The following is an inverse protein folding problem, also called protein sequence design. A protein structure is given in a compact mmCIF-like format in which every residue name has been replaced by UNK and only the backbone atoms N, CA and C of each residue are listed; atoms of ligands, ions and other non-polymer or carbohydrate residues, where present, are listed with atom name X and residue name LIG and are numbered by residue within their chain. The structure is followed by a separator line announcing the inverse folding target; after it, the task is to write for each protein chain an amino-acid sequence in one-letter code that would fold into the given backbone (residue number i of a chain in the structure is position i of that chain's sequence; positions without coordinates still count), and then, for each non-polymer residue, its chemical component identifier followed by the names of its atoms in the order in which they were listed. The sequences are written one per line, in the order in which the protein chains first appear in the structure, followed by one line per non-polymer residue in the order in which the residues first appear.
data_IF_261173309142
#
_entry.id   IF_261173309142
#
_cell.length_a   1.000
_cell.length_b   1.000
_cell.length_c   1.000
_cell.angle_alpha   90.00
_cell.angle_beta   90.00
_cell.angle_gamma   90.00
#
_symmetry.space_group_name_H-M   'P 1'
#
loop_
_entity.id
_entity.type
_entity.pdbx_description
1 polymer ?
#
# COMPACT_ATOMS: atom_id res chain seq x y z
N UNK A 1 -11.90 20.66 8.06
CA UNK A 1 -11.47 19.30 8.50
C UNK A 1 -12.00 18.27 7.23
N UNK A 2 -11.59 18.23 6.91
CA UNK A 2 -11.91 16.64 5.55
C UNK A 2 -11.92 15.67 6.59
N UNK A 3 -13.30 15.09 6.58
CA UNK A 3 -13.72 13.56 7.21
C UNK A 3 -13.46 13.41 6.03
N UNK A 4 -12.15 12.60 5.69
CA UNK A 4 -11.38 11.12 5.28
C UNK A 4 -12.55 10.35 5.70
N UNK A 5 -13.28 8.95 4.36
CA UNK A 5 -13.99 8.85 5.04
C UNK A 5 -14.03 7.45 5.41
N UNK A 6 -14.59 7.31 6.98
CA UNK A 6 -13.90 6.58 7.95
C UNK A 6 -13.70 4.86 7.39
N UNK A 7 -14.36 4.62 6.50
CA UNK A 7 -14.07 3.20 5.82
C UNK A 7 -12.58 3.12 5.17
N UNK A 8 -12.58 4.43 4.81
CA UNK A 8 -10.67 4.22 4.01
C UNK A 8 -9.77 4.21 4.97
N UNK A 9 -10.08 4.90 6.28
CA UNK A 9 -9.16 5.01 7.28
C UNK A 9 -9.01 3.75 7.76
N UNK A 10 -10.44 3.14 7.69
CA UNK A 10 -10.25 1.42 8.62
C UNK A 10 -9.74 0.45 7.81
N UNK A 11 -9.66 0.56 6.30
CA UNK A 11 -9.66 -0.50 5.54
C UNK A 11 -8.18 -0.15 5.50
N UNK A 12 -7.41 0.92 5.28
CA UNK A 12 -5.96 1.69 5.32
C UNK A 12 -5.21 0.75 6.76
N UNK A 13 -6.03 0.79 7.92
CA UNK A 13 -5.19 0.46 8.99
C UNK A 13 -5.49 -1.03 8.55
N UNK A 14 -6.35 -1.70 8.67
CA UNK A 14 -6.27 -2.81 8.64
C UNK A 14 -5.73 -4.13 7.49
N UNK A 15 -5.86 -2.94 6.46
CA UNK A 15 -4.45 -3.55 5.38
C UNK A 15 -3.03 -3.63 5.82
N UNK A 16 -2.69 -2.16 6.85
CA UNK A 16 -1.29 -2.07 7.45
C UNK A 16 -0.98 -3.19 8.02
N UNK A 17 -2.08 -3.79 9.24
CA UNK A 17 -2.12 -4.75 10.00
C UNK A 17 -1.82 -6.38 9.60
N UNK A 18 -2.65 -6.23 8.17
CA UNK A 18 -2.03 -7.21 7.66
C UNK A 18 -0.67 -7.41 6.52
N UNK A 19 -0.20 -6.06 6.35
CA UNK A 19 1.44 -6.14 5.64
C UNK A 19 2.36 -6.05 6.89
N UNK A 20 2.19 -5.94 8.11
CA UNK A 20 2.90 -5.99 9.02
C UNK A 20 2.78 -7.62 9.67
N UNK A 21 1.68 -8.00 9.56
CA UNK A 21 1.55 -9.75 10.07
C UNK A 21 2.38 -10.60 9.27
N UNK A 22 2.22 -10.20 8.09
CA UNK A 22 2.81 -11.17 6.84
C UNK A 22 3.38 -10.34 5.79
N UNK A 23 4.10 -9.80 5.77
CA UNK A 23 4.99 -8.68 4.43
C UNK A 23 5.02 -9.34 3.17
N UNK A 24 5.11 -10.55 3.07
CA UNK A 24 5.78 -11.58 2.14
C UNK A 24 4.63 -12.00 1.67
N UNK A 25 3.38 -12.14 1.97
CA UNK A 25 2.27 -12.50 1.18
C UNK A 25 1.82 -11.50 0.17
N UNK A 26 1.93 -10.28 0.17
CA UNK A 26 1.89 -9.75 -1.07
C UNK A 26 3.21 -9.77 -2.43
N UNK A 27 2.40 -9.65 -3.58
CA UNK A 27 3.36 -9.74 -4.96
C UNK A 27 4.21 -8.67 -5.11
N UNK A 28 5.48 -8.85 -5.27
CA UNK A 28 6.72 -7.87 -5.54
C UNK A 28 6.09 -7.20 -6.63
N UNK A 29 6.08 -5.83 -6.88
CA UNK A 29 6.01 -4.80 -8.10
C UNK A 29 7.31 -4.49 -8.54
N UNK A 30 8.25 -4.11 -7.60
CA UNK A 30 10.06 -4.09 -8.30
C UNK A 30 10.63 -4.87 -7.58
N UNK A 31 11.85 -4.11 -7.50
CA UNK A 31 12.84 -5.21 -6.56
C UNK A 31 13.11 -5.41 -5.35
N UNK A 32 12.55 -4.31 -4.51
CA UNK A 32 12.44 -3.85 -2.84
C UNK A 32 10.91 -3.62 -2.48
N UNK A 33 10.31 -3.14 -3.16
CA UNK A 33 8.50 -2.71 -3.60
C UNK A 33 7.60 -3.76 -3.53
N UNK A 34 6.59 -3.78 -2.64
CA UNK A 34 5.48 -4.79 -2.71
C UNK A 34 3.92 -3.90 -2.85
N UNK A 35 3.17 -4.69 -3.14
CA UNK A 35 1.94 -4.14 -3.77
C UNK A 35 0.55 -4.45 -2.93
N UNK A 36 -0.11 -3.81 -2.61
CA UNK A 36 -1.30 -3.98 -1.37
C UNK A 36 -2.43 -3.54 -2.40
N UNK A 37 -3.52 -3.97 -2.72
CA UNK A 37 -4.55 -3.72 -3.04
C UNK A 37 -5.66 -3.16 -1.84
N UNK A 38 -6.08 -1.87 -1.70
CA UNK A 38 -7.16 -1.39 -1.05
C UNK A 38 -8.47 -2.51 -1.37
N UNK A 39 -9.13 -3.02 -0.09
CA UNK A 39 -10.63 -3.73 -0.44
C UNK A 39 -11.72 -2.55 -0.64
N UNK A 40 -12.24 -2.78 -1.41
CA UNK A 40 -13.62 -1.42 -1.73
C UNK A 40 -13.38 -0.13 -2.46
N UNK A 41 -11.68 0.18 -2.30
CA UNK A 41 -11.41 1.57 -2.84
C UNK A 41 -9.77 1.47 -3.83
N UNK A 42 -10.11 2.13 -5.11
CA UNK A 42 -8.74 2.44 -6.05
C UNK A 42 -7.87 2.67 -5.62
N UNK A 43 -7.14 2.28 -4.41
CA UNK A 43 -5.90 2.62 -4.03
C UNK A 43 -5.32 1.38 -3.84
N UNK A 44 -3.65 1.51 -3.89
CA UNK A 44 -2.45 0.71 -3.55
C UNK A 44 -1.67 1.25 -2.55
N UNK A 45 -1.03 0.32 -1.62
CA UNK A 45 -0.27 0.97 -0.55
C UNK A 45 0.97 -0.34 -1.05
N UNK A 46 1.85 0.95 -1.39
CA UNK A 46 3.08 0.22 -1.47
C UNK A 46 4.13 0.48 -0.90
N UNK A 47 4.41 -0.83 -0.10
CA UNK A 47 5.28 -0.73 1.20
C UNK A 47 7.14 -1.55 0.58
N UNK A 48 7.63 -1.10 1.50
CA UNK A 48 9.44 -1.99 1.00
C UNK A 48 9.66 -2.48 2.23
N UNK A 49 10.01 -3.52 2.43
CA UNK A 49 9.92 -4.12 3.53
C UNK A 49 11.81 -4.01 3.81
N UNK A 50 11.81 -3.45 4.76
CA UNK A 50 13.58 -3.27 5.89
C UNK A 50 13.68 -4.07 6.60
N UNK A 51 14.45 -4.38 7.09
CA UNK A 51 14.75 -5.16 8.50
C UNK A 51 14.49 -4.62 9.35
N UNK A 52 14.46 -3.27 9.78
CA UNK A 52 13.83 -2.38 10.76
C UNK A 52 13.15 -1.86 10.29
N UNK A 53 12.43 -1.38 9.37
CA UNK A 53 11.31 -0.57 8.93
C UNK A 53 10.47 -0.48 7.44
N UNK A 54 9.60 -0.23 8.02
CA UNK A 54 8.51 -0.40 6.62
C UNK A 54 7.83 0.93 6.03
N UNK A 55 8.38 1.36 4.83
CA UNK A 55 8.01 2.68 4.11
C UNK A 55 6.89 2.28 3.21
N UNK A 56 5.92 2.66 3.68
CA UNK A 56 4.43 2.94 3.05
C UNK A 56 3.74 3.90 2.61
N UNK A 57 3.91 3.85 1.67
CA UNK A 57 3.31 5.02 0.05
C UNK A 57 2.27 4.77 -0.25
N UNK A 58 0.73 5.72 -0.53
CA UNK A 58 0.02 5.56 -0.89
C UNK A 58 -0.48 6.02 -2.46
N UNK A 59 -0.44 5.72 -3.35
CA UNK A 59 -0.86 5.86 -4.88
C UNK A 59 -2.43 5.92 -5.45
N UNK A 60 -3.05 6.54 -5.81
CA UNK A 60 -4.46 6.42 -6.42
C UNK A 60 -3.97 6.06 -8.04
N UNK A 61 -5.17 4.40 -7.68
CA UNK A 61 -4.69 3.75 -9.09
C UNK A 61 -4.46 4.49 -10.15
N UNK A 62 -5.46 5.44 -10.55
CA UNK A 62 -5.42 6.14 -11.68
C UNK A 62 -3.51 6.50 -12.04
N UNK A 63 -2.99 6.86 -11.27
CA UNK A 63 -1.68 7.43 -11.28
C UNK A 63 -0.42 6.42 -11.16
N UNK A 64 -0.43 5.06 -10.98
CA UNK A 64 -0.09 3.80 -10.51
C UNK A 64 1.07 3.39 -11.90
N UNK A 65 0.84 3.54 -12.97
CA UNK A 65 1.38 3.55 -14.22
C UNK A 65 2.21 3.99 -14.35
N UNK A 66 2.32 5.20 -13.74
CA UNK A 66 3.32 6.35 -14.29
C UNK A 66 4.71 6.33 -12.77
N UNK A 67 4.20 5.94 -11.45
CA UNK A 67 5.28 5.53 -10.73
C UNK A 67 5.85 4.10 -10.95
N UNK A 68 5.63 3.41 -11.14
CA UNK A 68 5.94 1.51 -11.37
C UNK A 68 7.00 2.18 -12.83
N UNK A 69 7.09 3.23 -13.60
CA UNK A 69 7.83 3.44 -14.76
C UNK A 69 9.41 4.07 -14.27
N UNK A 70 9.48 4.61 -12.95
CA UNK A 70 10.21 5.38 -12.01
C UNK A 70 11.68 4.51 -11.31
N UNK A 71 10.85 2.91 -11.30
CA UNK A 71 11.37 1.91 -10.06
C UNK A 71 12.17 0.86 -11.15
#
# INVERSE_FOLDING_TARGET
MEVVDYRFFNETSISIERILFMPDAWPKVGERTRRCMLKGFPYALFFVQEQRETLVTSFPVENITMAASIA
#
